data_IF_503039537888
#
_entry.id   IF_503039537888
#
_cell.length_a   1.000
_cell.length_b   1.000
_cell.length_c   1.000
_cell.angle_alpha   90.00
_cell.angle_beta   90.00
_cell.angle_gamma   90.00
#
_symmetry.space_group_name_H-M   'P 1'
#
loop_
_entity.id
_entity.type
_entity.pdbx_description
1 polymer ?
#
# COMPACT_ATOMS: atom_id res chain seq x y z
N UNK A 1 18.14 -29.08 -25.49
CA UNK A 1 18.60 -28.51 -24.28
C UNK A 1 17.84 -26.94 -24.38
N UNK A 2 17.06 -26.66 -23.87
CA UNK A 2 15.95 -25.41 -23.82
C UNK A 2 16.73 -24.53 -23.27
N UNK A 3 17.24 -23.14 -22.94
CA UNK A 3 17.93 -22.20 -22.44
C UNK A 3 17.08 -21.90 -21.05
N UNK A 4 17.31 -21.49 -19.81
CA UNK A 4 16.25 -21.75 -19.20
C UNK A 4 15.58 -19.88 -19.03
N UNK A 5 14.79 -20.08 -19.14
CA UNK A 5 13.64 -18.74 -19.11
C UNK A 5 13.78 -18.07 -18.10
N UNK A 6 15.24 -17.22 -18.31
CA UNK A 6 15.25 -16.02 -17.25
C UNK A 6 14.26 -15.37 -17.41
N UNK A 7 12.79 -15.48 -16.49
CA UNK A 7 11.98 -14.56 -15.87
C UNK A 7 12.88 -13.32 -15.03
N UNK A 8 13.49 -12.45 -15.85
CA UNK A 8 14.20 -11.43 -15.10
C UNK A 8 12.84 -10.56 -14.76
N UNK A 9 12.84 -10.52 -13.34
CA UNK A 9 11.99 -9.90 -13.07
C UNK A 9 12.06 -8.24 -13.05
N UNK A 10 12.17 -7.57 -13.79
CA UNK A 10 12.02 -6.14 -14.07
C UNK A 10 11.41 -5.42 -13.38
N UNK A 11 11.78 -5.33 -12.45
CA UNK A 11 10.52 -4.37 -11.22
C UNK A 11 11.13 -2.71 -12.18
N UNK A 12 10.43 -2.12 -12.58
CA UNK A 12 10.21 -0.65 -12.97
C UNK A 12 10.22 -0.02 -12.19
N UNK A 13 10.74 0.89 -11.37
CA UNK A 13 10.53 1.83 -10.06
C UNK A 13 9.31 2.65 -10.26
N UNK A 14 8.96 3.15 -11.43
CA UNK A 14 8.26 4.08 -11.53
C UNK A 14 6.78 3.27 -11.43
N UNK A 15 6.74 2.52 -12.40
CA UNK A 15 5.48 1.53 -12.21
C UNK A 15 5.30 1.37 -10.54
N UNK A 16 6.35 0.75 -9.94
CA UNK A 16 5.70 0.58 -8.27
C UNK A 16 5.65 1.54 -7.41
N UNK A 17 6.07 2.67 -8.10
CA UNK A 17 5.81 4.02 -7.28
C UNK A 17 4.50 4.45 -7.47
N UNK A 18 4.20 4.69 -8.84
CA UNK A 18 2.64 4.44 -9.40
C UNK A 18 1.69 3.60 -8.26
N UNK A 19 1.52 2.10 -8.32
CA UNK A 19 1.28 1.35 -7.54
C UNK A 19 1.11 1.84 -6.31
N UNK A 20 2.07 2.25 -5.17
CA UNK A 20 2.29 2.64 -4.17
C UNK A 20 1.25 3.56 -3.92
N UNK A 21 1.21 4.67 -4.93
CA UNK A 21 0.73 6.01 -4.78
C UNK A 21 -0.78 5.91 -4.93
N UNK A 22 -1.48 4.97 -5.67
CA UNK A 22 -2.55 4.27 -5.16
C UNK A 22 -3.24 3.54 -4.18
N UNK A 23 -2.15 2.54 -4.06
CA UNK A 23 -2.70 1.78 -2.90
C UNK A 23 -2.88 3.20 -1.89
N UNK A 24 -2.27 4.15 -1.51
CA UNK A 24 -2.18 5.12 -0.48
C UNK A 24 -3.74 6.28 -0.93
N UNK A 25 -3.79 6.15 -1.63
CA UNK A 25 -5.03 6.88 -1.98
C UNK A 25 -6.46 6.26 -2.29
N UNK A 26 -6.44 4.98 -2.74
CA UNK A 26 -7.58 4.26 -1.99
C UNK A 26 -7.62 3.82 -0.76
N UNK A 27 -6.42 3.58 0.08
CA UNK A 27 -6.94 3.75 1.41
C UNK A 27 -7.50 4.69 2.14
N UNK A 28 -7.06 5.42 1.81
CA UNK A 28 -7.53 6.86 2.56
C UNK A 28 -8.87 7.20 1.99
N UNK A 29 -8.91 7.05 0.75
CA UNK A 29 -10.78 6.96 0.38
C UNK A 29 -11.42 6.22 1.05
N UNK A 30 -10.78 4.72 1.30
CA UNK A 30 -11.26 3.73 2.28
C UNK A 30 -11.99 4.35 3.86
N UNK A 31 -11.03 4.54 4.38
CA UNK A 31 -10.89 5.37 5.86
C UNK A 31 -12.24 6.18 5.67
N UNK A 32 -12.60 7.29 4.77
CA UNK A 32 -13.46 8.02 4.71
C UNK A 32 -14.56 7.41 4.49
N UNK A 33 -14.90 6.08 4.17
CA UNK A 33 -16.16 5.36 3.67
C UNK A 33 -16.29 4.63 5.18
N UNK A 34 -15.72 3.84 5.46
CA UNK A 34 -15.30 3.36 6.76
C UNK A 34 -16.17 3.85 7.65
N UNK A 35 -16.34 5.01 7.97
CA UNK A 35 -17.07 6.10 9.13
C UNK A 35 -18.49 6.50 8.66
N UNK A 36 -18.55 6.41 7.43
CA UNK A 36 -20.00 6.60 6.65
C UNK A 36 -20.72 5.33 6.94
N UNK A 37 -19.77 3.70 6.94
CA UNK A 37 -20.70 2.49 7.08
C UNK A 37 -21.11 2.38 8.12
N UNK A 38 -20.75 3.18 9.54
CA UNK A 38 -21.65 2.55 10.59
C UNK A 38 -21.89 3.78 11.17
N UNK A 39 -22.58 4.74 10.40
CA UNK A 39 -23.57 5.65 10.85
C UNK A 39 -24.74 5.86 11.26
N UNK A 40 -25.36 4.76 10.19
CA UNK A 40 -26.82 3.69 10.32
C UNK A 40 -26.91 2.87 11.18
N UNK A 41 -25.86 2.42 11.80
CA UNK A 41 -25.91 1.59 12.80
C UNK A 41 -25.81 2.56 14.21
N UNK A 42 -25.13 4.08 14.18
CA UNK A 42 -25.05 4.78 14.96
C UNK A 42 -26.20 5.10 15.31
N UNK A 43 -27.17 5.47 14.76
CA UNK A 43 -28.57 6.29 14.35
C UNK A 43 -29.56 5.59 15.07
N UNK A 44 -29.52 4.00 14.66
CA UNK A 44 -30.00 2.90 15.56
C UNK A 44 -30.05 2.52 16.56
N UNK A 45 -29.04 2.87 17.09
CA UNK A 45 -28.24 2.25 18.75
C UNK A 45 -28.75 3.35 19.63
N UNK A 46 -28.41 4.73 19.02
CA UNK A 46 -28.93 6.23 19.60
C UNK A 46 -30.52 6.30 19.88
N UNK A 47 -31.17 5.66 19.08
CA UNK A 47 -32.80 6.02 18.94
C UNK A 47 -34.05 4.80 19.38
N UNK A 48 -32.85 3.87 19.21
CA UNK A 48 -33.59 2.41 20.53
C UNK A 48 -32.71 2.16 21.29
N UNK A 49 -32.29 2.86 22.69
CA UNK A 49 -31.25 2.07 23.27
C UNK A 49 -31.98 1.04 24.16
N UNK A 50 -33.54 0.83 24.37
CA UNK A 50 -33.98 -0.17 25.18
C UNK A 50 -34.20 -1.26 24.71
N UNK A 51 -33.97 -1.86 23.08
CA UNK A 51 -33.55 -2.88 22.66
C UNK A 51 -32.68 -3.71 23.04
N UNK A 52 -33.06 -5.18 23.40
CA UNK A 52 -32.15 -6.38 24.09
C UNK A 52 -30.66 -6.01 22.89
N UNK A 53 -31.17 -6.09 21.72
CA UNK A 53 -29.70 -6.17 20.37
C UNK A 53 -28.81 -5.28 20.27
N UNK A 54 -28.83 -4.06 20.97
CA UNK A 54 -28.48 -2.45 20.92
C UNK A 54 -26.94 -2.47 21.27
N UNK A 55 -26.64 -3.28 22.29
CA UNK A 55 -25.20 -3.17 22.95
C UNK A 55 -24.55 -4.39 21.85
N UNK A 56 -25.29 -5.50 21.52
CA UNK A 56 -24.33 -6.47 20.34
C UNK A 56 -24.26 -5.61 18.91
N UNK A 57 -25.58 -4.95 18.61
CA UNK A 57 -25.51 -4.06 17.40
C UNK A 57 -23.87 -2.96 17.51
N UNK A 58 -23.93 -2.71 18.74
CA UNK A 58 -22.75 -1.33 19.14
C UNK A 58 -21.80 -2.07 18.86
N UNK A 59 -21.22 -3.07 19.84
CA UNK A 59 -20.50 -3.96 19.60
C UNK A 59 -19.99 -4.53 18.14
N UNK A 60 -20.60 -4.68 17.91
CA UNK A 60 -20.16 -5.53 16.26
C UNK A 60 -19.56 -4.47 15.37
N UNK A 61 -20.41 -3.14 15.26
CA UNK A 61 -20.19 -1.63 14.64
C UNK A 61 -18.91 -1.71 15.11
N UNK A 62 -18.34 -1.76 16.47
CA UNK A 62 -16.97 -1.21 17.06
C UNK A 62 -16.19 -2.24 16.44
N UNK A 63 -16.18 -3.82 16.15
CA UNK A 63 -15.26 -4.16 15.87
C UNK A 63 -14.91 -4.53 14.59
N UNK A 64 -16.13 -4.87 13.62
CA UNK A 64 -15.97 -3.97 12.47
C UNK A 64 -15.07 -3.15 11.87
N UNK A 65 -15.69 -1.89 12.25
CA UNK A 65 -14.98 -0.77 12.42
C UNK A 65 -13.39 -0.55 12.37
N UNK A 66 -12.60 -1.34 13.45
CA UNK A 66 -11.35 -1.54 14.15
C UNK A 66 -10.54 -2.48 13.21
N UNK A 67 -11.38 -3.31 12.38
CA UNK A 67 -10.68 -4.80 11.65
C UNK A 67 -10.55 -4.05 10.36
N UNK A 68 -11.65 -3.19 9.99
CA UNK A 68 -11.28 -2.46 8.72
C UNK A 68 -10.47 -1.29 8.37
N UNK A 69 -10.35 -0.18 9.53
CA UNK A 69 -9.35 0.05 9.65
C UNK A 69 -7.86 -0.23 10.09
N UNK A 70 -7.85 -1.41 10.88
CA UNK A 70 -6.71 -2.31 10.53
C UNK A 70 -5.86 -2.59 9.34
N UNK A 71 -7.27 -3.06 8.20
CA UNK A 71 -6.73 -3.50 6.97
C UNK A 71 -6.09 -2.40 6.31
N UNK A 72 -6.82 -1.23 6.81
CA UNK A 72 -6.45 0.20 5.90
C UNK A 72 -5.09 0.54 6.23
N UNK A 73 -4.85 0.37 7.07
CA UNK A 73 -3.30 0.91 8.11
C UNK A 73 -2.17 -0.59 7.17
N UNK A 74 -2.45 -1.28 7.49
CA UNK A 74 -1.60 -2.53 6.67
C UNK A 74 -1.46 -2.33 5.40
N UNK A 75 -2.44 -1.74 4.57
CA UNK A 75 -2.25 -1.43 3.07
C UNK A 75 -1.55 -0.68 2.97
N UNK A 76 -1.29 1.06 3.85
CA UNK A 76 -0.95 1.80 3.71
C UNK A 76 1.06 1.86 3.95
N UNK A 77 0.59 0.57 5.12
CA UNK A 77 2.55 0.46 5.71
C UNK A 77 2.91 -0.60 4.64
N UNK A 78 2.10 -0.94 3.76
CA UNK A 78 2.46 -2.29 2.42
C UNK A 78 3.00 -1.55 0.93
N UNK A 79 2.09 -0.06 1.16
CA UNK A 79 2.60 0.76 0.01
C UNK A 79 3.70 1.62 0.05
N UNK A 80 3.78 1.85 1.44
CA UNK A 80 5.23 2.67 1.73
C UNK A 80 6.64 1.58 1.65
N UNK A 81 6.53 0.60 1.84
CA UNK A 81 7.69 -0.82 1.63
C UNK A 81 7.70 -0.90 0.24
N UNK A 82 6.62 -0.78 -0.67
CA UNK A 82 6.85 -0.71 -2.09
C UNK A 82 7.22 0.21 -2.05
N UNK A 83 6.80 1.50 -1.97
CA UNK A 83 7.80 3.07 -2.56
C UNK A 83 9.20 3.25 -1.83
N UNK A 84 9.79 2.49 -0.49
CA UNK A 84 10.88 2.22 -0.01
C UNK A 84 11.83 1.83 -1.26
N UNK A 85 10.86 -0.09 -1.34
CA UNK A 85 11.74 -0.81 -2.36
C UNK A 85 12.04 -0.08 -3.61
N UNK A 86 11.50 0.76 -4.35
CA UNK A 86 11.36 1.42 -5.64
C UNK A 86 12.43 2.09 -5.50
N UNK A 87 12.61 3.11 -4.41
CA UNK A 87 13.86 4.26 -4.16
C UNK A 87 14.77 3.63 -4.26
N UNK A 88 15.33 2.69 -3.46
CA UNK A 88 16.29 1.68 -3.12
C UNK A 88 16.92 1.09 -4.53
N UNK A 89 16.17 0.40 -5.36
CA UNK A 89 16.19 -0.03 -6.82
C UNK A 89 16.47 1.05 -7.75
N UNK A 90 16.00 2.14 -8.05
CA UNK A 90 16.22 3.43 -8.49
C UNK A 90 18.00 3.74 -8.40
N UNK A 91 17.70 4.21 -7.09
CA UNK A 91 19.48 4.68 -6.56
C UNK A 91 20.52 3.55 -6.93
N UNK A 92 20.44 2.39 -7.06
CA UNK A 92 20.99 1.22 -7.06
C UNK A 92 21.39 0.95 -8.10
N UNK A 93 20.76 1.46 -9.67
CA UNK A 93 20.34 1.82 -10.96
C UNK A 93 21.26 2.82 -11.17
N UNK A 94 21.36 4.35 -11.05
CA UNK A 94 21.72 5.33 -11.04
C UNK A 94 23.72 4.72 -10.32
N UNK A 95 23.70 4.40 -9.27
CA UNK A 95 24.99 4.03 -8.74
C UNK A 95 25.73 2.95 -9.62
N UNK A 96 24.99 1.89 -10.26
CA UNK A 96 25.20 1.20 -11.42
C UNK A 96 25.76 1.57 -12.74
N UNK A 97 25.08 2.69 -13.34
CA UNK A 97 25.21 3.22 -14.62
C UNK A 97 26.21 4.66 -14.71
N UNK A 98 26.43 5.25 -12.92
CA UNK A 98 27.93 5.81 -13.21
C UNK A 98 28.95 5.28 -12.86
N UNK A 99 28.90 3.95 -12.27
CA UNK A 99 30.40 2.79 -12.28
C UNK A 99 30.62 2.75 -13.91
N UNK A 100 29.67 2.13 -14.04
CA UNK A 100 30.00 1.84 -15.74
C UNK A 100 30.11 2.70 -17.06
N UNK A 101 29.70 3.52 -16.28
CA UNK A 101 30.33 5.41 -17.44
C UNK A 101 31.91 5.90 -16.91
N UNK A 102 31.73 5.47 -15.83
CA UNK A 102 33.33 5.89 -15.30
C UNK A 102 34.36 4.62 -15.93
N UNK A 103 34.18 3.35 -15.94
CA UNK A 103 34.97 2.78 -16.20
C UNK A 103 34.81 2.39 -18.29
N UNK A 104 33.93 3.18 -19.14
CA UNK A 104 33.77 3.39 -20.11
C UNK A 104 34.89 4.32 -20.54
N UNK A 105 34.64 5.18 -19.61
CA UNK A 105 35.57 6.60 -19.93
C UNK A 105 37.02 6.12 -19.77
N UNK A 106 37.64 5.63 -18.49
CA UNK A 106 38.28 5.14 -18.32
C UNK A 106 38.98 4.42 -19.91
N UNK A 107 38.34 3.23 -20.27
CA UNK A 107 38.68 2.50 -21.53
C UNK A 107 38.96 3.18 -22.42
N UNK A 108 38.45 3.99 -22.38
CA UNK A 108 38.63 5.24 -24.35
C UNK A 108 39.47 6.09 -24.24
N UNK A 109 39.66 6.58 -22.71
CA UNK A 109 40.97 6.88 -22.36
C UNK A 109 42.41 6.55 -22.41
N UNK A 110 42.74 5.00 -22.90
CA UNK A 110 43.60 4.68 -22.65
C UNK A 110 44.33 3.69 -23.93
#
# INVERSE_FOLDING_TARGET
>A
MAPPQNDFITMTPEVVRLIADRIRTDAETSKNNVDNLFASTRTAVERHPGWLTTEALKKCAETWQQELLGLIDQSRQTAEGLLSSANRVAATDDEARQRFGAVLAEMSTS
#
